data_IF_232493303126
#
_entry.id   IF_232493303126
#
_cell.length_a   1.000
_cell.length_b   1.000
_cell.length_c   1.000
_cell.angle_alpha   90.00
_cell.angle_beta   90.00
_cell.angle_gamma   90.00
#
_symmetry.space_group_name_H-M   'P 1'
#
loop_
_entity.id
_entity.type
_entity.pdbx_description
1 polymer ?
#
# COMPACT_ATOMS: atom_id res chain seq x y z
N UNK A 1 -11.50 -14.99 -21.65
CA UNK A 1 -11.34 -13.71 -21.26
C UNK A 1 -12.01 -12.50 -21.34
N UNK A 2 -12.65 -12.29 -22.45
CA UNK A 2 -13.66 -10.92 -22.26
C UNK A 2 -14.43 -11.17 -20.94
N UNK A 3 -15.19 -11.83 -20.44
CA UNK A 3 -16.03 -12.17 -19.33
C UNK A 3 -15.11 -11.37 -17.79
N UNK A 4 -14.07 -12.55 -17.96
CA UNK A 4 -13.08 -11.90 -16.80
C UNK A 4 -12.33 -10.54 -17.07
N UNK A 5 -11.77 -9.98 -17.84
CA UNK A 5 -11.60 -8.29 -18.09
C UNK A 5 -12.80 -7.23 -17.50
N UNK A 6 -14.46 -7.85 -17.78
CA UNK A 6 -15.30 -7.17 -17.60
C UNK A 6 -15.11 -7.10 -15.71
N UNK A 7 -15.48 -8.49 -14.94
CA UNK A 7 -15.58 -8.64 -13.78
C UNK A 7 -14.19 -8.58 -12.75
N UNK A 8 -13.23 -8.35 -13.65
CA UNK A 8 -11.76 -8.62 -12.87
C UNK A 8 -11.08 -7.48 -11.92
N UNK A 9 -11.94 -6.38 -12.09
CA UNK A 9 -11.90 -4.59 -11.25
C UNK A 9 -12.75 -5.56 -10.65
N UNK A 10 -13.83 -5.75 -10.31
CA UNK A 10 -14.99 -6.08 -9.10
C UNK A 10 -14.43 -7.41 -8.25
N UNK A 11 -13.82 -8.63 -8.95
CA UNK A 11 -13.25 -9.33 -8.43
C UNK A 11 -11.85 -9.27 -7.19
N UNK A 12 -11.36 -8.05 -7.60
CA UNK A 12 -10.23 -7.87 -6.89
C UNK A 12 -10.03 -6.66 -6.38
N UNK A 13 -11.02 -5.71 -6.66
CA UNK A 13 -11.37 -4.07 -5.94
C UNK A 13 -11.49 -4.63 -4.24
N UNK A 14 -10.02 -5.19 -3.25
CA UNK A 14 -10.43 -4.76 -2.39
C UNK A 14 -11.08 -2.97 -1.74
N UNK A 15 -11.27 -2.31 -1.01
CA UNK A 15 -12.02 -0.86 -1.09
C UNK A 15 -11.77 -1.07 0.53
N UNK A 16 -10.56 -0.35 0.60
CA UNK A 16 -10.09 0.07 2.02
C UNK A 16 -10.75 0.48 2.82
N UNK A 17 -11.49 1.43 2.21
CA UNK A 17 -12.49 2.20 2.78
C UNK A 17 -13.97 1.44 3.67
N UNK A 18 -14.50 0.10 3.20
CA UNK A 18 -14.76 -0.38 3.98
C UNK A 18 -14.41 -1.53 5.04
N UNK A 19 -13.13 -1.39 5.70
CA UNK A 19 -12.45 -1.66 6.65
C UNK A 19 -13.10 -1.48 7.88
N UNK A 20 -13.49 -0.37 7.47
CA UNK A 20 -14.30 0.61 8.95
C UNK A 20 -12.81 0.92 9.90
N UNK A 21 -12.85 1.73 11.09
CA UNK A 21 -12.15 1.94 11.76
C UNK A 21 -10.81 1.58 12.45
N UNK A 22 -9.22 1.93 12.16
CA UNK A 22 -8.42 1.17 12.49
C UNK A 22 -7.70 1.41 13.40
N UNK A 23 -7.83 0.85 14.70
CA UNK A 23 -7.30 1.04 15.69
C UNK A 23 -6.27 0.94 15.93
N UNK A 24 -4.81 0.56 15.09
CA UNK A 24 -3.46 0.15 15.51
C UNK A 24 -3.04 1.29 14.33
N UNK A 25 -1.74 2.13 14.72
CA UNK A 25 -0.67 2.68 13.45
C UNK A 25 -0.62 1.48 12.94
N UNK A 26 -0.88 2.17 11.48
CA UNK A 26 -0.48 1.86 10.22
C UNK A 26 0.75 2.48 9.10
N UNK A 27 1.56 1.82 8.90
CA UNK A 27 2.19 2.31 7.92
C UNK A 27 2.30 1.97 6.60
N UNK A 28 1.77 2.57 5.09
CA UNK A 28 1.85 2.16 4.14
C UNK A 28 2.90 2.11 3.20
N UNK A 29 2.87 1.02 2.81
CA UNK A 29 4.40 1.28 2.12
C UNK A 29 3.75 0.78 0.56
N UNK A 30 4.30 2.10 -0.17
CA UNK A 30 4.38 1.44 -1.82
C UNK A 30 5.15 2.51 -3.29
N UNK A 31 5.28 1.34 -3.45
CA UNK A 31 6.25 1.43 -5.29
C UNK A 31 5.58 2.59 -5.89
N UNK A 32 6.27 3.69 -5.92
CA UNK A 32 6.45 4.45 -6.72
C UNK A 32 6.01 4.31 -8.46
N UNK A 33 6.71 3.14 -8.82
CA UNK A 33 6.22 2.58 -9.95
C UNK A 33 4.96 1.81 -10.21
N UNK A 34 4.13 1.40 -8.79
CA UNK A 34 3.05 0.32 -8.63
C UNK A 34 1.85 1.11 -10.02
N UNK A 35 1.90 -0.10 -10.71
CA UNK A 35 0.79 0.17 -12.07
C UNK A 35 -0.50 -0.47 -11.74
N UNK A 36 -1.02 -0.79 -10.24
CA UNK A 36 -2.32 -1.77 -9.94
C UNK A 36 -2.85 -0.48 -8.60
N UNK A 37 -1.76 0.00 -7.98
CA UNK A 37 -2.12 1.01 -7.00
C UNK A 37 -1.86 2.32 -7.53
N UNK A 38 -3.22 2.92 -7.17
CA UNK A 38 -2.53 4.38 -7.36
C UNK A 38 -2.39 5.65 -6.19
N UNK A 39 -0.81 6.11 -6.48
CA UNK A 39 -0.20 6.33 -5.06
C UNK A 39 -0.95 7.39 -4.20
N UNK A 40 -1.62 8.17 -5.13
CA UNK A 40 -2.63 9.54 -4.66
C UNK A 40 -3.55 8.68 -3.99
N UNK A 41 -3.92 7.93 -4.38
CA UNK A 41 -5.32 7.24 -3.62
C UNK A 41 -4.64 7.16 -2.37
N UNK A 42 -3.83 6.30 -2.02
CA UNK A 42 -3.25 5.44 -1.20
C UNK A 42 -2.54 6.77 -0.05
N UNK A 43 -2.55 7.83 -0.70
CA UNK A 43 -1.69 8.57 0.08
C UNK A 43 -2.87 9.66 0.85
N UNK A 44 -3.99 9.84 -0.27
CA UNK A 44 -5.18 10.20 0.22
C UNK A 44 -5.64 9.73 1.89
N UNK A 45 -6.05 7.74 1.41
CA UNK A 45 -6.75 7.42 2.37
C UNK A 45 -5.58 7.14 3.70
N UNK A 46 -4.43 6.81 3.12
CA UNK A 46 -3.34 7.24 4.38
C UNK A 46 -3.82 8.88 5.34
N UNK A 47 -3.84 9.33 5.00
CA UNK A 47 -4.22 10.99 5.60
C UNK A 47 -5.16 10.77 6.20
N UNK A 48 -6.67 10.44 5.65
CA UNK A 48 -7.87 10.14 6.30
C UNK A 48 -8.05 8.68 7.22
N UNK A 49 -7.21 8.26 7.21
CA UNK A 49 -6.93 7.11 8.40
C UNK A 49 -5.76 7.58 9.08
N UNK A 50 -5.17 8.43 9.30
CA UNK A 50 -3.98 9.11 10.42
C UNK A 50 -3.28 8.12 10.50
N UNK A 51 -2.83 7.11 9.22
CA UNK A 51 -1.91 6.42 8.82
C UNK A 51 -0.62 7.13 8.26
N UNK A 52 0.69 6.81 8.41
CA UNK A 52 1.77 7.29 7.36
C UNK A 52 2.08 6.48 6.03
N UNK A 53 2.13 7.54 5.24
CA UNK A 53 2.24 7.09 4.14
C UNK A 53 3.83 7.84 3.79
N UNK A 54 5.23 6.35 3.19
CA UNK A 54 6.24 5.73 2.86
C UNK A 54 6.31 5.29 1.51
N UNK A 55 6.48 6.17 0.70
CA UNK A 55 6.77 6.12 -0.42
C UNK A 55 8.00 5.24 -0.97
N UNK A 56 7.98 3.87 -1.73
CA UNK A 56 9.33 3.14 -2.11
C UNK A 56 9.28 3.62 -3.68
N UNK A 57 10.53 4.63 -3.76
CA UNK A 57 11.25 5.12 -4.73
C UNK A 57 11.69 4.09 -5.87
N UNK A 58 11.52 3.89 -6.75
CA UNK A 58 11.49 2.95 -7.96
C UNK A 58 10.75 1.39 -7.91
N UNK A 59 10.25 0.93 -6.54
CA UNK A 59 9.71 0.27 -6.29
C UNK A 59 8.30 -0.30 -7.31
N UNK A 60 7.60 -0.88 -7.74
CA UNK A 60 6.73 -0.93 -8.56
C UNK A 60 5.58 -2.51 -7.30
N UNK A 61 4.67 -2.63 -8.00
CA UNK A 61 3.72 -3.85 -7.37
C UNK A 61 4.51 -4.82 -6.32
N UNK A 62 5.28 -5.02 -6.83
CA UNK A 62 6.08 -6.29 -6.01
C UNK A 62 7.63 -5.33 -5.11
N UNK A 63 7.08 -4.07 -5.08
CA UNK A 63 8.17 -4.02 -4.15
C UNK A 63 8.88 -4.80 -3.02
N UNK A 64 8.17 -5.16 -2.55
CA UNK A 64 8.83 -6.04 -1.17
C UNK A 64 9.79 -7.40 -1.72
N UNK A 65 10.15 -7.34 -2.58
CA UNK A 65 11.13 -7.94 -3.36
C UNK A 65 12.27 -7.21 -3.36
N UNK A 66 12.17 -5.83 -2.85
CA UNK A 66 13.67 -5.00 -2.78
C UNK A 66 13.63 -5.16 -1.65
N UNK A 67 14.56 -6.12 -1.14
CA UNK A 67 14.75 -6.63 0.27
C UNK A 67 15.72 -6.28 0.73
N UNK A 68 16.63 -5.20 0.45
CA UNK A 68 17.45 -4.41 1.11
C UNK A 68 16.60 -3.13 1.95
N UNK A 69 16.14 -2.48 0.44
CA UNK A 69 15.21 -1.12 0.91
C UNK A 69 13.38 -2.02 1.94
N UNK A 70 13.23 -2.78 2.06
CA UNK A 70 12.36 -3.09 2.74
C UNK A 70 12.47 -3.26 3.71
N UNK A 71 13.71 -4.05 4.26
CA UNK A 71 14.09 -3.95 5.34
C UNK A 71 14.26 -2.98 6.12
N UNK A 72 15.28 -2.07 5.37
CA UNK A 72 15.66 -0.11 5.92
C UNK A 72 14.19 0.07 6.54
N UNK A 73 13.15 0.23 5.33
CA UNK A 73 11.99 1.09 6.11
C UNK A 73 10.79 0.30 7.10
N UNK A 74 10.77 -1.42 7.06
CA UNK A 74 10.24 -1.83 8.17
C UNK A 74 10.90 -1.40 9.23
N UNK A 75 12.11 -1.66 9.23
CA UNK A 75 13.57 -1.41 10.44
C UNK A 75 13.06 0.32 10.96
N UNK A 76 13.05 1.09 10.29
CA UNK A 76 12.76 2.56 10.50
C UNK A 76 11.39 3.15 10.65
N UNK A 77 10.41 2.37 10.28
CA UNK A 77 9.24 2.76 10.42
C UNK A 77 8.07 1.41 11.25
N UNK A 78 8.48 0.70 11.23
CA UNK A 78 7.55 -0.70 12.21
C UNK A 78 7.68 -1.14 13.09
N UNK A 79 9.35 -1.28 13.31
CA UNK A 79 9.77 -1.82 14.48
C UNK A 79 9.62 -1.10 15.66
N UNK A 80 9.24 -1.70 16.77
CA UNK A 80 8.61 -1.11 17.77
C UNK A 80 10.42 -0.53 18.59
N UNK A 81 10.34 1.02 19.00
CA UNK A 81 11.52 1.70 19.59
C UNK A 81 11.26 0.49 21.15
N UNK A 82 12.68 -0.19 21.27
CA UNK A 82 12.78 -0.47 22.85
C UNK A 82 12.88 0.41 23.98
#
# INVERSE_FOLDING_TARGET
MAAYGAVRGELMAFKARDLGPIATPVVFLLGTLDAYSVSSEVEAYAREVGATYVPVAGGGHSAMFMVAEMLGLLVEHVRPSA
#
